data_IF_548806171446
#
_entry.id   IF_548806171446
#
_cell.length_a   1.000
_cell.length_b   1.000
_cell.length_c   1.000
_cell.angle_alpha   90.00
_cell.angle_beta   90.00
_cell.angle_gamma   90.00
#
_symmetry.space_group_name_H-M   'P 1'
#
loop_
_entity.id
_entity.type
_entity.pdbx_description
1 polymer ?
#
# COMPACT_ATOMS: atom_id res chain seq x y z
N UNK A 1 -37.88 23.22 17.37
CA UNK A 1 -36.99 22.01 18.32
C UNK A 1 -35.81 21.75 17.38
N UNK A 2 -34.78 22.30 16.54
CA UNK A 2 -33.74 21.70 15.73
C UNK A 2 -32.54 21.42 16.87
N UNK A 3 -32.48 19.98 17.19
CA UNK A 3 -31.61 19.68 17.34
C UNK A 3 -30.15 19.13 16.97
N UNK A 4 -29.00 20.02 17.24
CA UNK A 4 -27.96 20.07 16.06
C UNK A 4 -27.03 19.03 17.03
N UNK A 5 -26.54 18.05 16.54
CA UNK A 5 -25.17 16.40 16.93
C UNK A 5 -24.39 16.94 15.42
N UNK A 6 -23.68 17.38 16.03
CA UNK A 6 -22.09 17.54 15.58
C UNK A 6 -21.42 16.70 16.21
N UNK A 7 -20.71 15.92 15.55
CA UNK A 7 -19.62 15.02 16.47
C UNK A 7 -18.65 15.16 15.17
N UNK A 8 -17.45 15.98 15.18
CA UNK A 8 -16.74 15.54 15.57
C UNK A 8 -15.33 14.69 14.52
N UNK A 9 -14.91 15.53 13.52
CA UNK A 9 -13.81 15.50 12.74
C UNK A 9 -12.79 14.52 13.13
N UNK A 10 -12.18 13.57 12.32
CA UNK A 10 -11.05 12.99 11.69
C UNK A 10 -10.08 13.30 12.04
N UNK A 11 -9.38 11.53 12.08
CA UNK A 11 -7.92 11.49 12.12
C UNK A 11 -7.53 10.10 11.22
N UNK A 12 -6.71 10.78 9.83
CA UNK A 12 -6.67 9.37 8.69
C UNK A 12 -6.68 9.77 7.70
N UNK A 13 -5.91 10.83 7.01
CA UNK A 13 -5.53 11.35 5.56
C UNK A 13 -5.40 10.13 4.96
N UNK A 14 -6.24 9.27 4.71
CA UNK A 14 -6.32 8.80 3.27
C UNK A 14 -7.50 8.54 2.42
N UNK A 15 -7.14 8.55 1.29
CA UNK A 15 -8.53 8.46 0.18
C UNK A 15 -9.29 6.81 0.56
N UNK A 16 -10.66 7.00 0.74
CA UNK A 16 -10.90 5.72 1.67
C UNK A 16 -11.23 4.61 0.76
N UNK A 17 -10.72 5.02 -0.31
CA UNK A 17 -9.99 3.55 -1.80
C UNK A 17 -8.83 2.85 -1.22
N UNK A 18 -7.69 3.25 -0.64
CA UNK A 18 -6.78 2.74 -0.04
C UNK A 18 -6.94 2.00 0.61
N UNK A 19 -7.87 2.47 1.79
CA UNK A 19 -7.95 1.35 2.50
C UNK A 19 -8.95 -0.08 2.10
N UNK A 20 -9.96 0.37 1.58
CA UNK A 20 -10.80 -0.83 0.77
C UNK A 20 -9.89 -1.85 -0.41
N UNK A 21 -9.10 -1.25 -0.89
CA UNK A 21 -7.98 -2.30 -1.55
C UNK A 21 -7.18 -2.58 -0.04
N UNK A 22 -6.74 -1.89 0.48
CA UNK A 22 -5.56 -3.09 1.17
C UNK A 22 -6.52 -3.86 2.16
N UNK A 23 -7.91 -3.39 2.37
CA UNK A 23 -8.61 -4.79 2.85
C UNK A 23 -8.62 -6.07 2.00
N UNK A 24 -8.75 -5.89 0.79
CA UNK A 24 -9.10 -6.92 0.10
C UNK A 24 -7.65 -7.95 -0.55
N UNK A 25 -6.58 -7.29 0.25
CA UNK A 25 -5.24 -7.88 0.29
C UNK A 25 -4.78 -7.48 -0.95
N UNK A 26 -4.44 -5.92 -1.73
CA UNK A 26 -4.08 -5.22 -2.34
C UNK A 26 -2.62 -4.42 -2.03
N UNK A 27 -1.20 -5.10 -2.59
CA UNK A 27 -0.19 -4.21 -2.17
C UNK A 27 -0.21 -2.77 -2.32
N UNK A 28 -0.63 -1.40 -1.12
CA UNK A 28 -0.75 -0.36 -1.58
C UNK A 28 0.55 0.51 -2.84
N UNK A 29 1.78 -0.32 -2.44
CA UNK A 29 2.73 -0.12 -3.45
C UNK A 29 2.52 -0.32 -4.94
N UNK A 30 1.79 -1.54 -5.38
CA UNK A 30 2.10 -2.17 -6.55
C UNK A 30 0.45 -2.08 -6.90
N UNK A 31 -0.43 -2.15 -6.19
CA UNK A 31 -2.43 -2.28 -6.68
C UNK A 31 -1.86 -3.77 -7.13
N UNK A 32 -1.13 -5.18 -6.93
CA UNK A 32 -1.41 -6.28 -7.13
C UNK A 32 -1.75 -6.84 -5.69
N UNK A 33 -2.15 -7.74 -5.99
CA UNK A 33 -2.91 -9.32 -4.66
C UNK A 33 -2.17 -9.91 -4.71
N UNK A 34 -1.35 -9.43 -3.66
CA UNK A 34 -0.33 -10.46 -3.24
C UNK A 34 -0.13 -10.47 -1.28
N UNK A 35 -1.09 -9.76 -0.91
CA UNK A 35 -1.02 -9.57 0.34
C UNK A 35 -2.09 -10.50 0.99
N UNK A 36 -2.27 -10.53 2.19
CA UNK A 36 -3.40 -11.38 2.84
C UNK A 36 -4.65 -10.65 2.82
N UNK A 37 -6.02 -10.73 2.71
CA UNK A 37 -7.36 -9.60 3.28
C UNK A 37 -7.43 -9.60 4.22
N UNK A 38 -8.20 -8.54 4.74
CA UNK A 38 -8.54 -8.42 6.31
C UNK A 38 -7.57 -8.36 7.39
N UNK A 39 -6.09 -7.92 6.73
CA UNK A 39 -5.18 -7.75 7.71
C UNK A 39 -3.85 -6.69 6.98
N UNK A 40 -4.60 -5.81 7.05
CA UNK A 40 -3.57 -3.96 6.81
C UNK A 40 -2.22 -4.59 8.18
N UNK A 41 -1.12 -4.30 7.97
CA UNK A 41 0.33 -4.48 9.07
C UNK A 41 0.48 -5.71 9.08
N UNK A 42 0.44 -6.82 7.95
CA UNK A 42 0.69 -8.01 8.18
C UNK A 42 1.70 -8.17 8.51
N UNK A 43 2.77 -7.25 8.07
CA UNK A 43 4.45 -7.55 7.45
C UNK A 43 4.78 -8.20 6.58
N UNK A 44 3.56 -9.15 5.81
CA UNK A 44 4.33 -9.35 4.54
C UNK A 44 4.55 -9.12 3.73
N UNK A 45 5.62 -9.55 2.83
CA UNK A 45 6.09 -9.25 1.58
C UNK A 45 5.45 -9.20 0.61
N UNK A 46 4.91 -8.38 -0.18
CA UNK A 46 4.70 -8.03 -1.64
C UNK A 46 5.40 -9.04 -2.85
N UNK A 47 5.19 -10.13 -2.64
CA UNK A 47 6.40 -11.28 -4.23
C UNK A 47 6.71 -9.96 -5.33
N UNK A 48 5.52 -9.56 -5.91
CA UNK A 48 6.05 -8.98 -7.00
C UNK A 48 7.12 -8.00 -7.29
N UNK A 49 7.05 -6.82 -6.27
CA UNK A 49 7.89 -5.45 -5.79
C UNK A 49 8.32 -5.73 -4.34
N UNK A 50 8.32 -6.57 -3.23
CA UNK A 50 9.02 -6.37 -2.24
C UNK A 50 8.83 -5.72 -1.26
N UNK A 51 7.76 -4.50 -1.47
CA UNK A 51 7.28 -3.75 -0.59
C UNK A 51 6.43 -4.38 0.46
N UNK A 52 6.68 -4.26 2.09
CA UNK A 52 6.61 -4.75 3.41
C UNK A 52 5.70 -4.09 3.97
N UNK A 53 4.38 -4.65 3.92
CA UNK A 53 3.26 -4.11 4.41
C UNK A 53 3.17 -3.89 5.69
N UNK A 54 3.33 -2.59 6.08
CA UNK A 54 3.67 -2.02 7.55
C UNK A 54 2.52 -0.69 7.24
N UNK A 55 2.14 -0.94 8.87
CA UNK A 55 0.83 0.41 9.34
C UNK A 55 1.68 1.52 9.19
N UNK A 56 2.88 2.06 9.55
CA UNK A 56 3.61 3.59 9.14
C UNK A 56 3.60 4.04 8.02
N UNK A 57 3.77 2.93 7.23
CA UNK A 57 4.40 3.54 5.28
C UNK A 57 2.86 3.53 4.78
N UNK A 58 2.05 2.48 5.37
CA UNK A 58 0.67 2.63 4.47
C UNK A 58 0.15 4.11 5.31
N UNK A 59 -0.07 4.21 6.37
CA UNK A 59 -1.50 5.60 6.93
C UNK A 59 -0.12 6.89 6.65
N UNK A 60 1.09 7.04 6.34
CA UNK A 60 1.71 7.89 6.11
C UNK A 60 2.78 7.71 5.10
N UNK A 61 2.00 7.97 4.02
CA UNK A 61 2.86 7.71 2.51
C UNK A 61 4.28 8.58 2.45
N UNK A 62 4.44 9.80 3.00
CA UNK A 62 5.52 10.19 2.55
C UNK A 62 6.64 9.85 4.18
N UNK A 63 5.77 9.32 5.09
CA UNK A 63 6.66 8.92 6.17
C UNK A 63 8.06 7.34 5.67
N UNK A 64 9.02 7.45 6.21
CA UNK A 64 9.81 6.10 6.17
C UNK A 64 9.29 5.01 7.47
N UNK A 65 9.09 4.09 7.27
CA UNK A 65 8.90 3.49 8.76
C UNK A 65 10.32 2.81 9.29
N UNK A 66 10.47 2.25 10.30
CA UNK A 66 12.02 1.90 10.83
C UNK A 66 12.02 0.46 10.18
N UNK A 67 10.70 -0.70 9.42
CA UNK A 67 11.05 -1.54 8.75
C UNK A 67 11.47 -1.35 7.16
N UNK A 68 10.79 -0.47 6.81
CA UNK A 68 11.30 -0.11 4.97
C UNK A 68 12.39 0.83 5.29
N UNK A 69 13.15 0.61 3.88
CA UNK A 69 14.62 1.69 3.75
C UNK A 69 13.99 2.68 3.04
N UNK A 70 12.79 2.75 2.55
CA UNK A 70 11.72 4.05 1.68
C UNK A 70 10.55 4.22 2.15
N UNK A 71 9.91 5.53 1.86
CA UNK A 71 8.55 6.06 2.32
C UNK A 71 7.60 4.97 0.94
N UNK A 72 6.27 4.88 1.61
CA UNK A 72 5.54 4.44 0.31
C UNK A 72 5.90 5.02 -1.04
N UNK A 73 5.19 6.61 -1.08
CA UNK A 73 5.38 7.26 -2.19
C UNK A 73 7.05 7.06 -2.85
N UNK A 74 8.01 7.10 -2.23
CA UNK A 74 9.18 6.75 -2.82
C UNK A 74 9.17 5.51 -3.50
N UNK A 75 8.32 4.54 -2.74
CA UNK A 75 8.72 3.07 -3.32
C UNK A 75 7.45 2.87 -4.97
N UNK A 76 6.54 4.10 -4.41
CA UNK A 76 5.49 3.94 -5.57
C UNK A 76 6.28 4.38 -7.29
N UNK A 77 7.29 5.39 -7.06
CA UNK A 77 8.33 5.51 -7.29
C UNK A 77 9.07 5.00 -7.76
N UNK A 78 9.77 4.09 -7.47
CA UNK A 78 10.76 3.31 -7.31
C UNK A 78 10.36 2.08 -8.27
N UNK A 79 9.33 1.42 -8.14
CA UNK A 79 8.34 0.77 -9.25
C UNK A 79 8.02 0.90 -10.23
N UNK A 80 8.13 2.29 -10.43
CA UNK A 80 7.92 2.73 -11.85
C UNK A 80 9.14 2.80 -12.76
N UNK A 81 10.29 3.48 -11.98
CA UNK A 81 11.84 3.20 -12.23
C UNK A 81 12.37 1.86 -12.27
N UNK A 82 12.53 1.06 -11.53
CA UNK A 82 13.07 -0.28 -11.70
C UNK A 82 12.22 -1.49 -11.33
N UNK A 83 11.01 -1.52 -11.48
CA UNK A 83 9.83 -2.48 -11.21
C UNK A 83 10.35 -3.17 -10.02
N UNK A 84 10.63 -2.40 -8.59
CA UNK A 84 10.51 -2.86 -7.17
C UNK A 84 10.64 -1.65 -6.48
N UNK A 85 10.15 -2.13 -5.19
CA UNK A 85 9.80 -0.96 -4.10
C UNK A 85 11.30 -0.08 -3.74
N UNK A 86 12.59 -1.18 -3.74
CA UNK A 86 13.85 -0.54 -3.58
C UNK A 86 14.75 -0.89 -4.67
N UNK A 87 15.95 0.23 -4.71
CA UNK A 87 16.65 -0.10 -5.62
C UNK A 87 17.68 -1.02 -5.34
N UNK A 88 17.60 -2.34 -6.89
CA UNK A 88 18.45 -3.63 -6.06
C UNK A 88 17.77 -4.73 -5.28
N UNK A 89 16.57 -5.19 -5.35
CA UNK A 89 15.42 -6.01 -4.85
C UNK A 89 14.97 -6.74 -6.09
N UNK A 90 15.32 -6.48 -7.08
CA UNK A 90 14.68 -7.33 -8.12
C UNK A 90 15.02 -9.03 -8.40
N UNK A 91 16.25 -9.28 -7.59
CA UNK A 91 16.32 -10.89 -7.62
C UNK A 91 15.44 -11.58 -6.55
N UNK A 92 14.98 -10.92 -5.65
CA UNK A 92 14.15 -11.96 -4.39
C UNK A 92 12.43 -11.41 -4.75
N UNK A 93 12.42 -10.31 -6.05
CA UNK A 93 10.92 -10.45 -6.63
C UNK A 93 10.57 -10.99 -7.86
N UNK A 94 9.60 -11.78 -8.61
CA UNK A 94 8.77 -11.90 -9.21
C UNK A 94 8.13 -11.21 -10.34
N UNK A 95 8.33 -11.11 -11.59
CA UNK A 95 7.48 -10.80 -12.26
C UNK A 95 5.75 -10.92 -12.56
N UNK A 96 5.14 -10.29 -12.41
CA UNK A 96 3.39 -10.11 -12.77
C UNK A 96 3.62 -11.31 -13.35
N UNK A 97 2.39 -12.06 -13.42
CA UNK A 97 1.33 -13.65 -14.35
C UNK A 97 0.56 -12.94 -14.63
N UNK A 98 -0.17 -13.59 -15.50
CA UNK A 98 -1.21 -13.02 -16.19
C UNK A 98 -2.39 -13.16 -15.51
N UNK A 99 -2.31 -14.25 -14.54
CA UNK A 99 -3.28 -14.48 -13.11
C UNK A 99 -3.17 -13.71 -12.03
N UNK A 100 -2.44 -13.07 -11.93
CA UNK A 100 -2.07 -11.85 -11.09
C UNK A 100 -3.47 -10.97 -11.09
N UNK A 101 -4.20 -10.71 -9.70
CA UNK A 101 -5.32 -10.31 -9.72
C UNK A 101 -4.32 -8.82 -9.48
N UNK A 102 -5.09 -7.50 -10.51
CA UNK A 102 -4.55 -6.38 -9.74
C UNK A 102 -5.95 -5.18 -9.44
N UNK A 103 -5.81 -4.34 -8.67
CA UNK A 103 -6.60 -3.46 -8.16
C UNK A 103 -7.26 -2.60 -9.73
N UNK A 104 -8.09 -2.43 -10.03
CA UNK A 104 -8.74 -1.69 -10.81
C UNK A 104 -8.83 -0.29 -10.65
N UNK A 105 -8.76 0.39 -9.41
CA UNK A 105 -8.66 1.85 -9.08
C UNK A 105 -7.04 1.95 -8.68
N UNK A 106 -5.92 1.51 -8.80
CA UNK A 106 -4.72 1.55 -8.95
C UNK A 106 -3.79 2.22 -9.74
N UNK A 107 -3.65 3.60 -9.38
CA UNK A 107 -2.88 4.07 -7.68
C UNK A 107 -4.18 5.12 -7.36
N UNK A 108 -4.24 4.97 -5.99
CA UNK A 108 -4.59 5.76 -5.04
C UNK A 108 -4.26 6.88 -4.94
N UNK A 109 -4.63 8.01 -4.81
CA UNK A 109 -4.24 9.22 -4.36
C UNK A 109 -3.78 9.95 -3.46
#
# INVERSE_FOLDING_TARGET
MADRGDDGRERGGGDGSSLASRELGFCPCCGYRTLSPGQPGSYEICEIRGWLDDLVGFYHPETRSDYDHVSLSQARENVAKYGACLSGVGEETRDPRADDEQDPDHPHD
#
